data_IF_899413028943
#
_entry.id   IF_899413028943
#
_cell.length_a   1.000
_cell.length_b   1.000
_cell.length_c   1.000
_cell.angle_alpha   90.00
_cell.angle_beta   90.00
_cell.angle_gamma   90.00
#
_symmetry.space_group_name_H-M   'P 1'
#
loop_
_entity.id
_entity.type
_entity.pdbx_description
1 polymer ?
#
# COMPACT_ATOMS: atom_id res chain seq x y z
N UNK A 1 -18.01 -22.38 46.17
CA UNK A 1 -19.19 -21.41 45.52
C UNK A 1 -17.79 -20.81 44.95
N UNK A 2 -17.92 -20.73 43.72
CA UNK A 2 -17.20 -20.65 42.12
C UNK A 2 -17.71 -19.14 42.15
N UNK A 3 -16.60 -17.90 42.23
CA UNK A 3 -17.05 -17.28 40.88
C UNK A 3 -15.30 -17.03 39.98
N UNK A 4 -15.37 -17.95 38.62
CA UNK A 4 -14.68 -17.43 37.76
C UNK A 4 -15.02 -16.25 36.83
N UNK A 5 -14.40 -15.22 36.99
CA UNK A 5 -14.51 -13.93 36.44
C UNK A 5 -13.08 -14.25 35.46
N UNK A 6 -13.93 -14.43 33.75
CA UNK A 6 -12.97 -14.69 32.72
C UNK A 6 -12.59 -13.00 32.44
N UNK A 7 -11.14 -12.77 32.58
CA UNK A 7 -10.90 -11.43 31.82
C UNK A 7 -10.48 -12.29 30.44
N UNK A 8 -11.68 -11.26 29.19
CA UNK A 8 -11.45 -11.63 27.99
C UNK A 8 -10.60 -10.17 27.64
N UNK A 9 -8.85 -10.86 27.45
CA UNK A 9 -8.36 -9.90 26.74
C UNK A 9 -8.16 -10.29 25.49
N UNK A 10 -8.70 -9.08 25.12
CA UNK A 10 -8.84 -8.32 23.90
C UNK A 10 -7.41 -8.07 23.59
N UNK A 11 -6.96 -8.59 22.87
CA UNK A 11 -5.41 -8.65 21.95
C UNK A 11 -5.89 -8.23 20.62
N UNK A 12 -6.06 -6.43 20.78
CA UNK A 12 -6.24 -5.90 19.87
C UNK A 12 -4.87 -5.33 18.89
N UNK A 13 -4.82 -6.62 17.40
CA UNK A 13 -4.04 -6.70 16.87
C UNK A 13 -3.85 -5.04 16.24
N UNK A 14 -3.21 -4.60 16.58
CA UNK A 14 -2.58 -3.08 15.97
C UNK A 14 -1.57 -3.36 14.58
N UNK A 15 -2.90 -3.32 13.78
CA UNK A 15 -1.89 -2.85 12.28
C UNK A 15 -1.43 -1.83 11.86
N UNK A 16 -1.54 -0.80 12.59
CA UNK A 16 -1.29 0.80 12.76
C UNK A 16 0.37 1.06 12.67
N UNK A 17 1.14 0.14 13.23
CA UNK A 17 2.77 0.47 13.41
C UNK A 17 3.36 0.94 12.20
N UNK A 18 3.31 0.65 10.98
CA UNK A 18 3.92 0.94 9.81
C UNK A 18 3.96 1.87 8.82
N UNK A 19 2.76 2.90 9.33
CA UNK A 19 2.46 3.96 8.67
C UNK A 19 2.77 5.48 9.43
N UNK A 20 3.26 4.92 11.15
CA UNK A 20 3.84 6.48 11.36
C UNK A 20 5.05 6.75 11.56
N UNK A 21 5.81 5.94 10.65
CA UNK A 21 7.61 6.56 10.41
C UNK A 21 7.71 7.23 9.14
N UNK A 22 7.34 7.67 7.84
CA UNK A 22 7.13 8.59 7.43
C UNK A 22 6.57 9.57 7.84
N UNK A 23 7.12 10.72 7.66
CA UNK A 23 6.38 12.00 7.75
C UNK A 23 5.49 12.03 6.29
N UNK A 24 4.22 11.93 5.79
CA UNK A 24 3.53 12.00 4.60
C UNK A 24 2.62 12.99 5.18
N UNK A 25 2.11 14.46 4.15
CA UNK A 25 1.61 15.32 4.70
C UNK A 25 0.33 15.33 3.95
N UNK A 26 0.08 14.13 3.39
CA UNK A 26 -1.07 13.73 2.25
C UNK A 26 -1.37 12.08 3.79
N UNK A 27 -2.94 12.88 3.21
CA UNK A 27 -3.76 11.27 4.17
C UNK A 27 -3.26 10.05 4.07
N UNK A 28 -3.18 9.13 5.73
CA UNK A 28 -3.06 7.83 5.44
C UNK A 28 -3.69 6.67 4.10
N UNK A 29 -4.87 6.83 3.94
CA UNK A 29 -5.64 6.59 2.73
C UNK A 29 -4.82 7.00 1.48
N UNK A 30 -4.84 8.54 1.41
CA UNK A 30 -4.05 8.66 0.27
C UNK A 30 -2.48 7.67 0.02
N UNK A 31 -1.90 7.77 0.79
CA UNK A 31 -0.41 7.18 1.32
C UNK A 31 -0.71 5.83 0.70
N UNK A 32 -1.73 4.96 1.27
CA UNK A 32 -1.99 3.66 0.78
C UNK A 32 -2.51 3.49 -0.55
N UNK A 33 -3.43 4.04 -0.88
CA UNK A 33 -3.66 4.11 -2.62
C UNK A 33 -2.53 4.48 -3.72
N UNK A 34 -2.25 5.35 -3.38
CA UNK A 34 -1.04 5.34 -4.21
C UNK A 34 0.07 4.11 -3.97
N UNK A 35 0.56 3.73 -2.80
CA UNK A 35 1.76 2.66 -2.67
C UNK A 35 1.21 1.17 -3.03
N UNK A 36 -0.31 1.29 -2.95
CA UNK A 36 -0.61 -0.04 -3.58
C UNK A 36 -0.56 -0.07 -5.36
N UNK A 37 -1.45 1.16 -5.68
CA UNK A 37 -1.31 1.04 -7.41
C UNK A 37 0.23 1.45 -7.74
N UNK A 38 0.88 1.72 -7.22
CA UNK A 38 2.51 1.73 -7.65
C UNK A 38 3.01 0.70 -8.04
N UNK A 39 2.79 0.15 -6.20
CA UNK A 39 3.50 -1.14 -6.40
C UNK A 39 3.00 -2.62 -7.20
N UNK A 40 1.81 -2.32 -7.55
CA UNK A 40 0.78 -3.21 -8.50
C UNK A 40 1.54 -2.87 -10.09
N UNK A 41 1.70 -1.06 -10.07
CA UNK A 41 2.55 -1.15 -10.91
C UNK A 41 4.12 -1.86 -12.07
N UNK A 42 4.83 -1.66 -10.54
CA UNK A 42 6.29 -2.18 -10.65
C UNK A 42 5.86 -3.73 -10.99
N UNK A 43 5.68 -4.43 -10.07
CA UNK A 43 5.13 -5.77 -10.40
C UNK A 43 4.64 -6.42 -11.60
N UNK A 44 4.10 -5.61 -12.28
CA UNK A 44 3.15 -5.84 -13.61
C UNK A 44 4.64 -5.79 -14.68
N UNK A 45 5.07 -4.55 -14.38
CA UNK A 45 6.56 -4.53 -15.04
C UNK A 45 7.54 -5.96 -14.67
N UNK A 46 7.69 -5.57 -13.86
CA UNK A 46 8.84 -6.44 -13.08
C UNK A 46 8.84 -8.20 -13.72
N UNK A 47 7.31 -8.53 -13.58
CA UNK A 47 7.23 -10.01 -14.56
C UNK A 47 6.94 -9.93 -15.56
N UNK A 48 6.98 -8.52 -16.53
CA UNK A 48 6.76 -8.56 -17.88
C UNK A 48 5.31 -8.64 -18.25
N UNK A 49 4.36 -8.69 -17.52
CA UNK A 49 2.99 -8.88 -17.73
C UNK A 49 2.69 -7.61 -18.55
N UNK A 50 2.84 -5.95 -18.28
CA UNK A 50 2.70 -5.24 -18.91
C UNK A 50 3.87 -4.30 -19.51
N UNK A 51 3.43 -3.86 -20.14
CA UNK A 51 4.75 -2.19 -20.64
C UNK A 51 4.42 -1.25 -19.77
N UNK A 52 5.39 -0.38 -19.03
CA UNK A 52 5.59 0.53 -17.92
C UNK A 52 4.90 1.73 -18.43
N UNK A 53 4.50 2.14 -19.93
CA UNK A 53 3.64 2.81 -19.86
C UNK A 53 2.23 2.90 -20.06
N UNK A 54 1.94 1.69 -20.26
CA UNK A 54 0.30 1.08 -19.79
C UNK A 54 -0.13 1.06 -18.93
N UNK A 55 0.78 0.38 -17.71
CA UNK A 55 0.66 -0.01 -16.42
C UNK A 55 0.22 1.51 -15.55
N UNK A 56 1.30 2.25 -16.02
CA UNK A 56 1.29 3.75 -15.26
C UNK A 56 0.20 4.63 -15.94
N UNK A 57 -0.42 4.29 -16.98
CA UNK A 57 -1.64 5.27 -17.33
C UNK A 57 -3.05 4.44 -16.40
N UNK A 58 -2.85 3.22 -16.26
CA UNK A 58 -3.88 2.37 -15.66
C UNK A 58 -3.69 2.99 -14.52
N UNK A 59 -2.20 2.96 -14.01
CA UNK A 59 -2.08 2.85 -12.23
C UNK A 59 -3.35 4.98 -12.02
N UNK A 60 -2.89 5.79 -12.92
CA UNK A 60 -2.81 7.17 -12.79
C UNK A 60 -4.28 7.38 -12.84
N UNK A 61 -5.23 6.28 -13.82
CA UNK A 61 -6.79 6.56 -14.14
C UNK A 61 -7.14 6.01 -12.86
N UNK A 62 -6.54 4.60 -11.95
CA UNK A 62 -7.67 4.20 -10.66
C UNK A 62 -7.36 4.76 -9.50
N UNK A 63 -6.28 6.10 -9.67
CA UNK A 63 -6.44 6.80 -8.59
C UNK A 63 -6.62 8.06 -8.73
N UNK A 64 -6.80 8.51 -9.99
CA UNK A 64 -7.75 9.52 -10.15
C UNK A 64 -9.61 9.35 -9.62
N UNK A 65 -9.53 7.65 -9.88
CA UNK A 65 -11.30 6.98 -9.94
C UNK A 65 -11.26 7.13 -8.33
N UNK A 66 -10.40 7.40 -7.65
CA UNK A 66 -10.53 7.27 -6.36
C UNK A 66 -10.07 8.88 -5.55
N UNK A 67 -10.21 9.56 -6.55
CA UNK A 67 -10.29 10.87 -5.97
C UNK A 67 -8.68 11.26 -5.36
N UNK A 68 -7.54 10.90 -6.00
CA UNK A 68 -6.37 11.13 -5.56
C UNK A 68 -5.80 11.80 -6.62
N UNK A 69 -5.69 13.29 -6.17
CA UNK A 69 -4.93 14.42 -7.34
C UNK A 69 -3.34 14.13 -7.61
N UNK A 70 -3.25 14.44 -8.96
CA UNK A 70 -1.37 14.75 -9.12
C UNK A 70 -0.78 14.94 -7.78
N UNK A 71 -1.40 16.25 -7.40
CA UNK A 71 -0.52 17.12 -6.06
C UNK A 71 -0.38 16.10 -5.33
N UNK A 72 -1.32 15.40 -4.97
CA UNK A 72 -1.32 14.66 -3.77
C UNK A 72 -0.45 13.21 -4.07
N UNK A 73 -0.76 12.64 -5.18
CA UNK A 73 0.07 11.41 -5.53
C UNK A 73 1.76 12.07 -5.57
N UNK A 74 2.29 13.21 -5.73
CA UNK A 74 3.88 13.68 -6.15
C UNK A 74 3.77 13.82 -4.93
N UNK A 75 3.31 14.34 -3.98
CA UNK A 75 3.55 14.43 -2.43
C UNK A 75 3.57 13.62 -1.87
N UNK A 76 3.28 12.43 -1.95
CA UNK A 76 3.23 10.89 -1.63
C UNK A 76 4.54 10.50 -2.29
N UNK A 77 4.62 10.62 -2.97
CA UNK A 77 6.09 9.57 -3.70
C UNK A 77 7.26 10.58 -4.02
N UNK A 78 7.38 11.47 -3.18
CA UNK A 78 8.57 12.55 -3.18
C UNK A 78 8.66 12.83 -1.27
N UNK A 79 7.60 12.03 -1.08
CA UNK A 79 7.96 12.00 1.08
C UNK A 79 9.88 10.94 0.84
N UNK A 80 10.12 11.40 2.22
CA UNK A 80 11.55 10.26 2.41
C UNK A 80 11.14 9.04 3.23
N UNK A 81 11.56 7.99 2.67
CA UNK A 81 11.23 6.71 2.44
C UNK A 81 10.14 6.30 1.86
N UNK A 82 9.46 7.00 1.30
CA UNK A 82 8.25 5.97 0.59
C UNK A 82 8.97 5.03 -0.58
N UNK A 83 9.63 4.83 -1.27
CA UNK A 83 10.43 3.89 -1.79
C UNK A 83 10.82 2.49 -0.77
N UNK A 84 11.25 2.85 0.43
CA UNK A 84 11.08 1.48 1.47
C UNK A 84 9.98 1.10 2.06
N UNK A 85 8.36 2.03 2.06
CA UNK A 85 7.16 2.07 2.27
C UNK A 85 6.57 0.54 1.05
N UNK A 86 6.81 0.97 -0.21
CA UNK A 86 6.07 0.31 -1.68
C UNK A 86 7.27 -1.11 -1.49
N UNK A 87 8.72 -0.94 -0.95
CA UNK A 87 9.34 -2.15 -1.30
C UNK A 87 8.57 -3.26 0.07
N UNK A 88 8.67 -2.45 1.19
CA UNK A 88 7.78 -3.36 2.11
C UNK A 88 6.63 -4.21 1.83
N UNK A 89 5.83 -3.30 1.40
CA UNK A 89 4.40 -3.54 1.31
C UNK A 89 4.37 -4.60 0.13
N UNK A 90 5.24 -4.64 -1.30
CA UNK A 90 5.44 -5.68 -2.15
C UNK A 90 6.25 -7.29 -1.35
N UNK A 91 6.87 -6.89 -0.57
CA UNK A 91 7.54 -8.26 0.92
C UNK A 91 6.37 -8.61 1.34
N UNK A 92 5.47 -7.54 1.88
CA UNK A 92 4.34 -8.52 2.98
C UNK A 92 3.17 -9.08 1.75
N UNK A 93 3.23 -8.52 0.84
CA UNK A 93 2.81 -9.06 -0.40
C UNK A 93 3.17 -10.72 -0.36
N UNK A 94 4.30 -11.05 -0.07
CA UNK A 94 5.02 -12.20 -0.81
C UNK A 94 6.12 -11.88 -1.99
N UNK A 95 5.78 -10.76 -2.77
CA UNK A 95 6.71 -10.75 -3.50
C UNK A 95 5.90 -10.00 -4.72
N UNK A 96 7.01 -9.68 -5.92
CA UNK A 96 6.03 -9.06 -7.18
C UNK A 96 4.66 -10.52 -8.03
N UNK A 97 5.83 -11.99 -7.34
CA UNK A 97 4.98 -13.04 -8.34
C UNK A 97 3.55 -13.56 -7.80
N UNK A 98 3.86 -13.23 -6.41
CA UNK A 98 2.10 -13.51 -5.76
C UNK A 98 1.23 -12.24 -5.64
N UNK A 99 2.17 -10.90 -5.93
CA UNK A 99 0.93 -9.81 -5.68
C UNK A 99 0.60 -9.92 -7.44
N UNK A 100 1.11 -10.38 -8.42
CA UNK A 100 0.81 -10.43 -9.77
C UNK A 100 -0.09 -11.43 -9.81
N UNK A 101 -0.64 -12.54 -9.18
CA UNK A 101 -0.77 -13.79 -8.95
C UNK A 101 -2.64 -13.18 -8.44
N UNK A 102 -2.51 -12.31 -7.13
CA UNK A 102 -3.51 -11.51 -6.88
C UNK A 102 -4.24 -10.91 -7.57
N UNK A 103 -3.59 -10.52 -8.99
CA UNK A 103 -4.23 -9.20 -9.52
C UNK A 103 -5.30 -9.77 -11.03
N UNK A 104 -5.50 -11.20 -11.00
CA UNK A 104 -5.74 -12.08 -11.96
C UNK A 104 -6.85 -12.86 -11.11
#
# INVERSE_FOLDING_TARGET
MVKRAALTALVVLSVSSLVQRAGFAASERTTALVTIAEANARCLVETEQMKAAKVQDIATRFLISKGVSDANRNEVKSAPGYDDLMRQYIDEQGGCEELVRQLR
#
